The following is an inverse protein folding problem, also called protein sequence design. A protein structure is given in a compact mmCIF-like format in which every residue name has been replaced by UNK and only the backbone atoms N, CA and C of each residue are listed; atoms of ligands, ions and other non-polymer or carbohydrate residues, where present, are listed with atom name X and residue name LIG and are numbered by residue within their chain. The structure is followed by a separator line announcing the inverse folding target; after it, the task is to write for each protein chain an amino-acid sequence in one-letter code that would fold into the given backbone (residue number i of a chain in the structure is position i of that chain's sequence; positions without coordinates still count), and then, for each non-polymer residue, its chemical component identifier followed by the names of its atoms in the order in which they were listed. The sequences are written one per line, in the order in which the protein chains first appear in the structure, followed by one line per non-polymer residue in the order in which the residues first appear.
data_IF_301484477813
#
_entry.id   IF_301484477813
#
_cell.length_a   1.000
_cell.length_b   1.000
_cell.length_c   1.000
_cell.angle_alpha   90.00
_cell.angle_beta   90.00
_cell.angle_gamma   90.00
#
_symmetry.space_group_name_H-M   'P 1'
#
loop_
_entity.id
_entity.type
_entity.pdbx_description
1 polymer ?
#
# COMPACT_ATOMS: atom_id res chain seq x y z
N UNK A 1 23.52 -17.61 -20.26
CA UNK A 1 23.02 -18.81 -21.29
C UNK A 1 21.60 -19.41 -21.38
N UNK A 2 20.81 -18.45 -21.95
CA UNK A 2 19.44 -18.93 -21.97
C UNK A 2 19.48 -20.56 -22.61
N UNK A 3 19.02 -21.70 -21.90
CA UNK A 3 18.62 -23.05 -22.30
C UNK A 3 17.46 -22.90 -23.45
N UNK A 4 17.64 -23.36 -24.32
CA UNK A 4 16.83 -23.98 -25.47
C UNK A 4 15.04 -24.41 -25.14
N UNK A 5 14.68 -24.60 -24.13
CA UNK A 5 13.12 -24.74 -23.57
C UNK A 5 12.26 -23.67 -23.54
N UNK A 6 12.61 -22.45 -22.99
CA UNK A 6 11.48 -21.60 -22.86
C UNK A 6 10.68 -20.59 -23.71
N UNK A 7 10.73 -21.00 -24.74
CA UNK A 7 10.34 -20.57 -25.87
C UNK A 7 8.51 -20.83 -26.12
N UNK A 8 7.94 -20.10 -25.76
CA UNK A 8 6.05 -19.95 -26.32
C UNK A 8 6.73 -19.83 -27.65
N UNK A 9 6.06 -19.62 -29.32
CA UNK A 9 5.74 -19.48 -30.01
C UNK A 9 6.07 -17.77 -29.92
N UNK A 10 7.43 -17.51 -30.60
CA UNK A 10 7.97 -16.58 -30.62
C UNK A 10 7.88 -15.87 -32.31
N UNK A 11 7.23 -14.64 -32.76
CA UNK A 11 7.85 -13.90 -34.07
C UNK A 11 7.95 -12.36 -33.45
N UNK A 12 9.06 -12.10 -33.56
CA UNK A 12 9.88 -10.72 -34.28
C UNK A 12 11.13 -10.78 -33.83
N UNK A 13 11.75 -9.54 -35.01
CA UNK A 13 13.09 -9.47 -35.46
C UNK A 13 13.62 -9.05 -34.40
N UNK A 14 14.65 -9.72 -33.67
CA UNK A 14 15.75 -9.72 -32.76
C UNK A 14 17.07 -9.29 -33.36
N UNK A 15 17.79 -8.47 -32.79
CA UNK A 15 19.13 -7.59 -32.93
C UNK A 15 20.10 -8.24 -31.67
N UNK A 16 20.74 -8.61 -31.53
CA UNK A 16 22.24 -9.07 -31.20
C UNK A 16 23.52 -8.28 -31.31
N UNK A 17 24.05 -7.30 -30.27
CA UNK A 17 25.13 -6.53 -30.34
C UNK A 17 26.08 -7.00 -30.23
N UNK A 18 27.00 -6.48 -30.81
CA UNK A 18 28.63 -7.64 -30.51
C UNK A 18 29.25 -7.76 -28.98
N UNK A 19 28.68 -7.06 -28.10
CA UNK A 19 28.45 -7.13 -26.44
C UNK A 19 27.74 -8.74 -26.07
N UNK A 20 26.53 -8.88 -26.49
CA UNK A 20 26.06 -9.67 -26.18
C UNK A 20 24.21 -9.34 -25.75
N UNK A 21 24.57 -8.24 -25.98
CA UNK A 21 22.89 -7.09 -25.55
C UNK A 21 21.88 -7.37 -26.62
N UNK A 22 20.88 -8.15 -26.40
CA UNK A 22 19.97 -8.00 -27.25
C UNK A 22 18.74 -6.66 -27.20
N UNK A 23 18.18 -6.64 -28.59
CA UNK A 23 16.75 -5.85 -28.42
C UNK A 23 16.01 -5.95 -29.75
N UNK A 24 14.94 -6.28 -29.38
CA UNK A 24 13.89 -6.79 -29.73
C UNK A 24 13.03 -5.59 -30.62
N UNK A 25 12.55 -5.99 -32.16
CA UNK A 25 11.94 -4.70 -32.97
C UNK A 25 10.33 -4.76 -32.88
N UNK A 26 9.72 -5.71 -31.58
CA UNK A 26 8.42 -5.58 -31.21
C UNK A 26 7.49 -4.43 -30.16
N UNK A 27 6.29 -4.90 -30.33
CA UNK A 27 5.54 -3.29 -29.48
C UNK A 27 5.33 -4.37 -28.16
N UNK A 28 5.23 -5.71 -27.77
CA UNK A 28 5.14 -6.59 -27.11
C UNK A 28 5.73 -7.95 -26.79
N UNK A 29 5.58 -8.20 -25.29
CA UNK A 29 6.60 -9.04 -24.64
C UNK A 29 8.31 -8.52 -25.32
N UNK A 30 8.22 -8.04 -25.37
CA UNK A 30 9.90 -7.42 -25.30
C UNK A 30 10.57 -7.31 -24.18
N UNK A 31 11.99 -7.35 -23.88
CA UNK A 31 12.88 -6.83 -22.95
C UNK A 31 14.02 -6.52 -23.28
N UNK A 32 14.68 -5.55 -22.98
CA UNK A 32 16.51 -5.48 -22.95
C UNK A 32 17.10 -6.25 -22.04
N UNK A 33 18.42 -6.66 -22.02
CA UNK A 33 19.27 -7.02 -21.35
C UNK A 33 20.64 -6.47 -21.11
N UNK A 34 20.64 -5.54 -20.27
CA UNK A 34 21.75 -4.58 -19.93
C UNK A 34 22.54 -4.82 -18.55
N UNK A 35 23.47 -5.51 -19.09
CA UNK A 35 24.64 -5.83 -17.72
C UNK A 35 24.12 -7.01 -16.99
N UNK A 36 23.42 -8.12 -17.45
CA UNK A 36 22.57 -9.31 -17.21
C UNK A 36 21.78 -9.02 -16.26
N UNK A 37 20.88 -7.88 -16.51
CA UNK A 37 19.90 -7.32 -15.86
C UNK A 37 19.28 -7.12 -16.71
N UNK A 38 17.67 -7.20 -16.44
CA UNK A 38 16.11 -7.62 -17.25
C UNK A 38 15.66 -6.03 -17.38
N UNK A 39 15.51 -5.52 -18.39
CA UNK A 39 15.22 -3.62 -18.46
C UNK A 39 14.14 -3.26 -19.78
N UNK A 40 13.39 -2.58 -19.71
CA UNK A 40 12.55 -2.15 -20.49
C UNK A 40 11.53 -3.34 -20.93
N UNK A 41 10.94 -4.06 -19.91
CA UNK A 41 9.79 -5.21 -20.13
C UNK A 41 8.75 -4.66 -20.47
N UNK A 42 8.24 -5.43 -21.87
CA UNK A 42 6.75 -5.28 -21.83
C UNK A 42 5.95 -6.33 -21.44
N UNK A 43 4.55 -6.60 -21.12
CA UNK A 43 4.17 -7.85 -21.33
C UNK A 43 3.22 -8.17 -22.24
N UNK A 44 2.33 -9.31 -22.22
CA UNK A 44 1.44 -9.86 -23.31
C UNK A 44 0.07 -8.66 -23.86
N UNK A 45 -0.18 -7.62 -23.00
CA UNK A 45 -0.98 -6.51 -23.38
C UNK A 45 0.04 -5.20 -23.94
N UNK A 46 1.28 -5.44 -24.34
CA UNK A 46 2.69 -4.62 -24.32
C UNK A 46 2.28 -3.33 -23.13
N UNK A 47 1.95 -3.69 -22.12
CA UNK A 47 2.10 -2.62 -20.92
C UNK A 47 3.71 -2.67 -19.98
N UNK A 48 4.12 -1.53 -19.47
CA UNK A 48 5.65 -1.84 -18.95
C UNK A 48 5.17 -2.27 -18.21
N UNK A 49 6.79 -3.23 -17.73
CA UNK A 49 6.61 -3.86 -16.41
C UNK A 49 8.26 -3.73 -16.11
N UNK A 50 8.30 -3.77 -14.72
CA UNK A 50 9.12 -3.81 -14.14
C UNK A 50 10.77 -2.73 -14.05
N UNK A 51 11.53 -3.10 -14.42
CA UNK A 51 12.90 -2.04 -14.35
C UNK A 51 13.07 -1.40 -15.68
N UNK A 52 12.71 -0.44 -15.91
CA UNK A 52 13.31 0.85 -16.93
C UNK A 52 14.56 1.61 -17.24
N UNK A 53 14.70 1.92 -18.33
CA UNK A 53 15.89 3.25 -18.75
C UNK A 53 15.44 3.43 -19.59
N UNK A 54 15.01 4.68 -19.61
CA UNK A 54 14.43 5.80 -20.82
C UNK A 54 15.73 6.85 -21.20
N UNK A 55 16.53 6.86 -22.00
CA UNK A 55 17.43 8.10 -22.46
C UNK A 55 16.72 8.89 -23.71
N UNK A 56 17.40 10.05 -23.36
CA UNK A 56 17.00 11.08 -24.56
C UNK A 56 17.96 11.14 -25.48
N UNK A 57 17.65 11.94 -26.71
CA UNK A 57 18.51 12.69 -27.65
C UNK A 57 19.85 12.75 -27.14
N UNK A 58 20.08 13.31 -26.08
CA UNK A 58 21.10 14.39 -25.44
C UNK A 58 22.07 13.63 -24.48
N UNK A 59 21.13 12.16 -24.20
CA UNK A 59 22.50 11.10 -23.96
C UNK A 59 21.63 10.92 -22.28
N UNK A 60 20.64 11.86 -21.44
CA UNK A 60 20.59 11.87 -20.20
C UNK A 60 19.54 10.68 -19.93
N UNK A 61 19.27 10.28 -18.99
CA UNK A 61 18.25 8.85 -18.64
C UNK A 61 17.84 8.97 -17.25
N UNK A 62 16.85 8.26 -17.08
CA UNK A 62 15.63 8.02 -16.23
C UNK A 62 15.85 6.35 -16.17
N UNK A 63 15.78 5.93 -14.69
CA UNK A 63 15.13 4.71 -14.25
C UNK A 63 14.36 4.68 -13.24
N UNK A 64 13.98 3.42 -13.29
CA UNK A 64 12.67 3.43 -12.77
C UNK A 64 11.90 2.49 -12.67
N UNK A 65 10.90 1.69 -12.13
CA UNK A 65 9.74 0.86 -12.09
C UNK A 65 8.46 1.35 -12.85
N UNK A 66 8.27 0.57 -13.71
CA UNK A 66 6.70 0.77 -14.12
C UNK A 66 6.09 -0.84 -13.35
N UNK A 67 4.85 -0.43 -13.45
CA UNK A 67 3.63 -1.43 -12.89
C UNK A 67 2.51 -1.76 -14.29
N UNK A 68 2.13 -1.94 -14.67
CA UNK A 68 1.00 -1.91 -15.62
C UNK A 68 0.90 -0.51 -16.36
N UNK A 69 2.06 0.00 -17.42
CA UNK A 69 2.88 1.49 -17.89
C UNK A 69 2.44 2.39 -16.90
N UNK A 70 2.53 2.46 -15.75
CA UNK A 70 2.10 3.34 -14.73
C UNK A 70 3.93 3.29 -13.60
N UNK A 71 4.31 4.70 -13.68
CA UNK A 71 5.29 4.71 -13.30
C UNK A 71 5.30 4.80 -11.33
N UNK A 72 6.36 3.50 -10.60
CA UNK A 72 5.88 3.68 -9.59
C UNK A 72 7.00 3.45 -8.46
N UNK A 73 7.12 3.66 -7.67
CA UNK A 73 8.49 3.87 -6.78
C UNK A 73 9.46 5.01 -6.66
N UNK A 74 10.79 4.77 -6.73
CA UNK A 74 11.63 5.93 -7.41
C UNK A 74 12.00 5.86 -8.54
N UNK A 75 11.93 6.83 -9.16
CA UNK A 75 12.91 7.35 -10.30
C UNK A 75 12.79 8.02 -10.26
N UNK A 76 14.78 8.01 -11.10
CA UNK A 76 15.78 8.96 -10.69
C UNK A 76 16.18 9.50 -12.15
N UNK A 77 16.80 10.52 -12.39
CA UNK A 77 17.04 11.19 -13.97
C UNK A 77 18.51 11.59 -13.67
N UNK A 78 19.13 11.07 -14.77
CA UNK A 78 20.74 11.36 -14.61
C UNK A 78 21.10 12.01 -16.02
N UNK A 79 22.43 12.80 -15.90
CA UNK A 79 22.86 13.60 -16.98
C UNK A 79 23.24 12.37 -17.69
N UNK A 80 23.78 12.64 -18.82
CA UNK A 80 25.05 12.12 -19.39
C UNK A 80 26.14 11.53 -19.07
N UNK A 81 26.44 12.19 -17.80
CA UNK A 81 27.84 11.49 -17.55
C UNK A 81 27.53 11.17 -15.97
N UNK A 82 26.19 10.35 -15.58
CA UNK A 82 25.70 9.54 -14.63
C UNK A 82 25.49 10.43 -13.39
N UNK A 83 25.98 11.80 -13.26
CA UNK A 83 25.29 12.43 -12.27
C UNK A 83 23.72 12.92 -12.20
N UNK A 84 23.43 12.50 -10.95
CA UNK A 84 21.67 12.92 -11.21
C UNK A 84 21.21 14.34 -10.72
N UNK A 85 20.49 14.16 -11.50
CA UNK A 85 19.51 15.87 -11.93
C UNK A 85 18.47 15.60 -11.07
N UNK A 86 17.56 14.66 -10.81
CA UNK A 86 16.47 14.66 -9.73
C UNK A 86 15.96 13.52 -10.12
N UNK A 87 15.15 13.04 -8.47
CA UNK A 87 14.74 11.94 -7.38
C UNK A 87 13.54 12.36 -7.69
N UNK A 88 12.51 11.23 -7.96
CA UNK A 88 10.84 11.56 -7.72
C UNK A 88 10.57 10.13 -7.15
N UNK A 89 9.56 10.33 -5.93
CA UNK A 89 8.97 8.93 -5.54
C UNK A 89 7.25 9.11 -6.04
N UNK A 90 6.82 7.86 -6.58
CA UNK A 90 5.35 7.63 -6.64
C UNK A 90 4.57 6.57 -6.32
N UNK A 91 3.80 6.43 -5.33
CA UNK A 91 2.74 5.62 -5.03
C UNK A 91 1.31 5.73 -5.68
N UNK A 92 0.97 4.60 -6.00
CA UNK A 92 -0.11 4.50 -6.95
C UNK A 92 -1.47 3.99 -5.67
N UNK A 93 -2.68 4.35 -5.65
CA UNK A 93 -4.32 3.86 -5.16
C UNK A 93 -5.17 3.96 -5.88
N UNK A 94 -5.22 2.63 -5.78
CA UNK A 94 -6.33 2.37 -7.02
C UNK A 94 -5.94 2.49 -8.30
N UNK A 95 -6.81 4.01 -8.65
CA UNK A 95 -6.44 4.39 -10.58
C UNK A 95 -5.45 5.17 -10.56
N UNK A 96 -5.14 6.16 -9.01
CA UNK A 96 -4.46 7.66 -9.13
C UNK A 96 -3.00 7.15 -8.33
N UNK A 97 -1.77 7.88 -9.46
CA UNK A 97 -0.41 7.87 -8.71
C UNK A 97 -0.61 9.45 -8.18
N UNK A 98 0.28 9.16 -6.62
CA UNK A 98 0.60 10.58 -6.09
C UNK A 98 2.13 10.59 -6.13
N UNK A 99 2.16 11.98 -6.07
CA UNK A 99 3.82 12.30 -6.03
C UNK A 99 4.22 12.58 -4.88
N UNK A 100 4.89 11.61 -3.87
CA UNK A 100 5.16 11.98 -2.37
C UNK A 100 6.74 12.43 -2.36
N UNK A 101 7.61 12.27 -3.08
CA UNK A 101 8.70 12.78 -2.95
C UNK A 101 9.18 13.43 -4.20
N UNK A 102 9.83 14.47 -3.95
CA UNK A 102 10.79 15.14 -5.10
C UNK A 102 11.95 15.67 -5.00
N UNK A 103 13.00 15.92 -5.25
CA UNK A 103 14.45 16.66 -5.38
C UNK A 103 15.03 16.33 -6.30
N UNK A 104 14.98 18.06 -6.65
CA UNK A 104 16.07 18.72 -7.59
C UNK A 104 17.80 18.67 -7.65
N UNK A 105 18.66 18.07 -8.14
CA UNK A 105 19.82 18.58 -7.94
C UNK A 105 20.42 18.99 -8.86
N UNK A 106 20.00 20.02 -9.88
CA UNK A 106 20.27 20.64 -11.14
C UNK A 106 21.65 21.61 -10.64
N UNK A 107 21.01 22.50 -9.22
CA UNK A 107 21.52 23.39 -8.77
C UNK A 107 23.34 23.38 -7.94
N UNK A 108 23.08 21.58 -7.72
CA UNK A 108 24.18 21.15 -7.03
C UNK A 108 24.50 21.15 -5.77
N UNK A 109 23.26 21.84 -5.11
CA UNK A 109 22.77 21.49 -3.55
C UNK A 109 20.99 20.59 -3.84
N UNK A 110 20.79 19.45 -3.07
CA UNK A 110 19.41 18.85 -3.19
C UNK A 110 18.24 20.11 -2.91
N UNK A 111 17.57 20.38 -3.66
CA UNK A 111 16.32 21.10 -2.99
C UNK A 111 15.17 20.08 -3.34
N UNK A 112 14.48 20.12 -2.20
CA UNK A 112 13.33 19.54 -1.72
C UNK A 112 12.69 20.11 -2.56
N UNK A 113 11.50 19.76 -3.59
CA UNK A 113 10.51 20.40 -4.30
C UNK A 113 8.91 20.12 -3.72
N UNK A 114 8.80 18.64 -3.60
CA UNK A 114 7.62 18.09 -2.53
C UNK A 114 8.41 17.14 -1.79
N UNK A 115 7.47 17.27 -0.20
CA UNK A 115 7.51 16.12 0.86
C UNK A 115 6.48 15.95 1.46
N UNK A 116 6.28 14.42 1.02
CA UNK A 116 4.60 14.03 1.50
C UNK A 116 4.74 12.51 2.94
N UNK A 117 5.95 12.85 3.54
CA UNK A 117 6.32 11.13 4.47
C UNK A 117 5.18 10.32 5.01
N UNK A 118 3.78 11.42 5.22
CA UNK A 118 2.77 11.14 5.99
C UNK A 118 2.49 9.80 4.67
N UNK A 119 1.77 10.85 3.61
CA UNK A 119 1.15 9.97 2.96
C UNK A 119 1.31 9.04 2.34
N UNK A 120 3.06 8.95 2.00
CA UNK A 120 3.64 7.76 1.43
C UNK A 120 3.40 6.90 2.19
N UNK A 121 3.60 6.84 3.82
CA UNK A 121 3.43 6.05 4.38
C UNK A 121 1.85 5.36 4.46
N UNK A 122 0.87 6.10 4.72
CA UNK A 122 -0.19 5.55 4.82
C UNK A 122 -0.78 4.94 3.51
N UNK A 123 -0.59 5.32 2.21
CA UNK A 123 -0.49 4.21 1.04
C UNK A 123 -0.11 3.23 0.98
N UNK A 124 1.07 2.83 1.35
CA UNK A 124 2.33 2.13 1.23
C UNK A 124 1.67 1.10 2.20
N UNK A 125 0.63 1.31 3.38
CA UNK A 125 0.28 0.55 4.42
C UNK A 125 -1.32 0.01 4.39
N UNK A 126 -1.85 0.71 3.74
CA UNK A 126 -3.30 0.99 3.96
C UNK A 126 -3.73 -0.27 4.27
N UNK A 127 -3.55 -1.47 3.65
CA UNK A 127 -3.86 -2.84 3.94
C UNK A 127 -3.65 -3.29 5.19
N UNK A 128 -2.77 -3.11 5.77
CA UNK A 128 -1.88 -3.16 7.00
C UNK A 128 -2.64 -2.72 8.30
N UNK A 129 -3.24 -1.64 7.51
CA UNK A 129 -3.89 -0.24 8.85
C UNK A 129 -5.19 -1.09 8.60
N UNK A 130 -5.76 -1.76 7.67
CA UNK A 130 -7.35 -1.90 7.23
C UNK A 130 -7.31 -3.02 8.05
N UNK A 131 -6.49 -4.01 7.80
CA UNK A 131 -6.92 -5.50 8.67
C UNK A 131 -6.27 -5.35 10.22
N UNK A 132 -5.80 -4.44 10.91
CA UNK A 132 -5.24 -4.11 12.34
C UNK A 132 -6.92 -3.71 12.29
N UNK A 133 -7.07 -2.64 12.24
CA UNK A 133 -8.24 -2.00 12.46
C UNK A 133 -9.29 -2.85 12.24
N UNK A 134 -9.62 -3.67 11.47
CA UNK A 134 -10.77 -4.71 11.10
C UNK A 134 -10.74 -5.93 12.46
N UNK A 135 -9.60 -6.49 12.70
CA UNK A 135 -9.08 -7.10 13.79
C UNK A 135 -9.71 -6.84 15.25
N UNK A 136 -8.87 -5.13 15.44
CA UNK A 136 -9.11 -4.80 16.61
C UNK A 136 -10.88 -4.25 16.77
N UNK A 137 -10.95 -3.73 15.84
CA UNK A 137 -12.58 -3.68 16.40
C UNK A 137 -13.72 -4.58 16.20
N UNK A 138 -13.50 -5.20 15.48
CA UNK A 138 -14.65 -6.41 15.53
C UNK A 138 -14.20 -7.66 16.55
N UNK A 139 -13.15 -8.02 16.35
CA UNK A 139 -12.38 -8.75 17.86
C UNK A 139 -13.22 -8.56 18.69
N UNK A 140 -12.95 -6.80 19.32
CA UNK A 140 -13.84 -6.08 20.64
C UNK A 140 -15.25 -6.38 20.19
N UNK A 141 -15.93 -6.43 19.50
CA UNK A 141 -16.98 -6.42 19.57
C UNK A 141 -17.66 -8.00 20.21
N UNK A 142 -16.96 -9.31 19.94
CA UNK A 142 -17.01 -10.69 20.51
C UNK A 142 -16.58 -10.48 21.94
N UNK A 143 -15.41 -9.56 22.31
CA UNK A 143 -14.87 -9.50 23.69
C UNK A 143 -15.85 -9.06 24.40
N UNK A 144 -16.11 -8.04 23.89
CA UNK A 144 -17.62 -6.97 25.26
C UNK A 144 -19.04 -7.84 25.17
N UNK A 145 -19.65 -8.95 23.60
CA UNK A 145 -20.59 -9.58 24.47
C UNK A 145 -20.23 -10.61 24.88
N UNK A 146 -18.71 -11.31 25.02
CA UNK A 146 -18.90 -12.56 26.14
C UNK A 146 -18.52 -11.64 27.81
N UNK A 147 -18.35 -10.73 27.59
CA UNK A 147 -18.39 -9.93 29.58
C UNK A 147 -19.69 -9.39 29.55
N UNK A 148 -20.36 -8.63 28.62
CA UNK A 148 -21.58 -8.62 29.04
C UNK A 148 -22.46 -9.86 29.21
N UNK A 149 -22.58 -10.93 28.20
CA UNK A 149 -23.14 -11.96 28.54
C UNK A 149 -22.81 -12.70 30.33
N UNK A 150 -21.73 -12.54 30.92
CA UNK A 150 -21.31 -13.20 31.58
C UNK A 150 -21.82 -12.12 32.81
N UNK A 151 -21.92 -11.07 32.81
CA UNK A 151 -22.23 -10.38 33.51
C UNK A 151 -23.99 -10.09 33.55
N UNK A 152 -24.88 -9.66 32.98
CA UNK A 152 -25.81 -9.83 32.86
C UNK A 152 -26.57 -11.27 32.78
N UNK A 153 -26.04 -12.47 32.91
CA UNK A 153 -26.55 -13.67 32.62
C UNK A 153 -27.08 -14.30 31.49
N UNK A 154 -27.01 -13.19 30.59
CA UNK A 154 -27.80 -13.51 28.98
C UNK A 154 -26.84 -14.17 27.95
N UNK A 155 -27.58 -14.66 26.79
CA UNK A 155 -26.77 -15.11 25.92
C UNK A 155 -27.35 -14.83 24.74
N UNK A 156 -26.69 -13.66 24.71
CA UNK A 156 -27.48 -12.52 23.60
C UNK A 156 -25.94 -12.65 22.26
N UNK A 157 -26.55 -12.83 21.05
CA UNK A 157 -25.67 -12.74 19.95
C UNK A 157 -24.57 -11.32 20.12
N UNK A 158 -23.39 -11.20 19.49
CA UNK A 158 -22.54 -10.11 19.42
C UNK A 158 -22.70 -9.37 18.46
N UNK A 159 -23.22 -9.89 17.57
CA UNK A 159 -23.76 -9.02 16.52
C UNK A 159 -25.09 -9.42 15.80
N UNK A 160 -26.31 -8.87 15.51
CA UNK A 160 -27.39 -8.82 15.51
C UNK A 160 -27.98 -7.94 14.58
N UNK A 161 -28.61 -8.13 13.29
CA UNK A 161 -29.07 -7.60 12.64
C UNK A 161 -30.95 -7.92 12.27
N UNK A 162 -31.47 -6.66 12.81
CA UNK A 162 -32.92 -6.61 12.46
C UNK A 162 -33.61 -5.63 11.99
N UNK A 163 -34.15 -5.75 10.81
CA UNK A 163 -34.74 -4.27 9.91
C UNK A 163 -36.27 -3.67 10.06
N UNK A 164 -36.68 -4.63 11.04
CA UNK A 164 -38.17 -4.58 11.65
C UNK A 164 -38.22 -3.34 12.54
N UNK A 165 -39.35 -2.31 12.64
CA UNK A 165 -39.66 -1.55 13.64
C UNK A 165 -39.26 -1.45 14.75
N UNK A 166 -39.00 -2.68 15.21
CA UNK A 166 -39.19 -3.03 16.77
C UNK A 166 -37.65 -3.10 17.47
N UNK A 167 -37.02 -2.20 18.02
CA UNK A 167 -35.54 -2.48 18.88
C UNK A 167 -35.88 -3.81 19.56
N UNK A 168 -35.02 -4.89 19.41
CA UNK A 168 -34.94 -5.64 20.16
C UNK A 168 -34.20 -5.83 21.51
N UNK A 169 -33.79 -6.04 22.44
CA UNK A 169 -32.80 -6.54 23.45
C UNK A 169 -31.46 -6.54 22.69
N UNK A 170 -31.39 -7.90 22.22
CA UNK A 170 -30.24 -8.06 21.45
C UNK A 170 -29.42 -6.85 20.74
N UNK A 171 -30.61 -5.75 19.72
CA UNK A 171 -29.85 -5.13 19.18
C UNK A 171 -29.32 -4.05 19.88
N UNK A 172 -29.78 -3.69 20.99
CA UNK A 172 -29.21 -2.42 22.17
C UNK A 172 -28.00 -3.26 22.47
N UNK A 173 -28.17 -4.52 22.96
CA UNK A 173 -26.78 -5.28 23.38
C UNK A 173 -25.32 -5.12 22.19
N UNK A 174 -25.97 -5.43 21.15
CA UNK A 174 -24.85 -5.26 20.05
C UNK A 174 -24.31 -3.84 19.81
N UNK A 175 -25.10 -3.08 19.78
CA UNK A 175 -24.90 -1.65 19.97
C UNK A 175 -23.43 -1.04 21.13
N UNK A 176 -24.27 -1.86 22.39
CA UNK A 176 -23.25 -1.64 23.75
C UNK A 176 -21.80 -2.42 23.28
N UNK A 177 -21.81 -3.01 22.72
CA UNK A 177 -20.35 -4.04 22.44
C UNK A 177 -19.76 -3.84 21.25
N UNK A 178 -20.10 -2.69 20.62
CA UNK A 178 -19.30 -1.74 19.81
C UNK A 178 -18.87 -0.82 20.27
N UNK A 179 -19.67 -0.11 21.23
CA UNK A 179 -19.01 1.19 21.96
C UNK A 179 -18.44 1.31 23.61
N UNK A 180 -18.78 0.19 24.01
CA UNK A 180 -18.68 0.09 25.41
C UNK A 180 -17.15 0.31 25.59
N UNK A 181 -16.60 0.91 26.32
CA UNK A 181 -15.11 0.70 27.17
C UNK A 181 -15.60 0.29 28.81
N UNK A 182 -14.70 -0.53 29.32
CA UNK A 182 -14.81 -1.14 30.75
C UNK A 182 -13.85 -0.69 32.00
N UNK A 183 -14.31 0.58 32.76
CA UNK A 183 -13.65 1.40 33.50
C UNK A 183 -13.50 0.75 34.86
N UNK A 184 -14.95 0.32 35.14
CA UNK A 184 -15.13 -0.50 36.70
C UNK A 184 -16.48 -1.52 36.37
N UNK A 185 -16.30 -2.31 37.94
CA UNK A 185 -17.89 -2.75 37.84
C UNK A 185 -18.05 -4.03 36.81
N UNK A 186 -17.01 -4.42 37.23
CA UNK A 186 -17.26 -6.13 36.46
C UNK A 186 -16.65 -7.34 37.44
N UNK A 187 -17.16 -8.27 37.34
CA UNK A 187 -17.06 -9.56 38.01
C UNK A 187 -15.52 -9.65 37.64
N UNK A 188 -14.71 -10.26 39.06
CA UNK A 188 -13.02 -11.18 38.43
C UNK A 188 -12.67 -11.66 37.65
N UNK A 189 -13.69 -12.49 37.12
CA UNK A 189 -13.59 -13.31 36.05
C UNK A 189 -13.42 -12.69 34.64
N UNK A 190 -13.78 -11.19 34.80
CA UNK A 190 -14.32 -10.98 33.46
C UNK A 190 -12.56 -9.68 33.00
N UNK A 191 -11.85 -9.54 33.75
CA UNK A 191 -10.46 -8.65 33.75
C UNK A 191 -9.83 -9.49 33.31
N UNK A 192 -9.54 -10.50 32.51
CA UNK A 192 -8.77 -10.25 31.42
C UNK A 192 -9.06 -10.32 29.97
N UNK A 193 -9.94 -9.96 30.18
CA UNK A 193 -11.10 -9.90 28.72
C UNK A 193 -11.30 -8.23 28.55
N UNK A 194 -11.74 -7.60 29.55
CA UNK A 194 -11.63 -5.69 29.96
C UNK A 194 -10.79 -5.45 29.55
N UNK A 195 -9.20 -6.09 29.94
CA UNK A 195 -7.88 -5.72 29.88
C UNK A 195 -7.71 -5.05 27.94
N UNK A 196 -7.66 -6.67 27.70
CA UNK A 196 -7.99 -7.26 25.93
C UNK A 196 -8.65 -6.21 25.27
N UNK A 197 -10.10 -5.79 25.49
CA UNK A 197 -10.99 -4.99 24.77
C UNK A 197 -10.54 -3.71 25.07
N UNK A 198 -10.06 -3.29 25.96
CA UNK A 198 -9.70 -1.81 26.12
C UNK A 198 -8.47 -1.53 25.39
N UNK A 199 -7.76 -2.22 25.48
CA UNK A 199 -6.40 -2.44 24.25
C UNK A 199 -6.24 -2.35 23.45
N UNK A 200 -7.61 -3.25 22.78
CA UNK A 200 -7.96 -2.54 21.33
C UNK A 200 -8.75 -1.91 21.07
N UNK A 201 -9.22 -1.28 21.93
CA UNK A 201 -9.97 -0.02 21.40
C UNK A 201 -8.79 1.09 21.87
N UNK A 202 -7.59 0.64 22.59
CA UNK A 202 -6.86 2.06 22.43
C UNK A 202 -6.37 1.82 21.07
N UNK A 203 -5.80 0.54 20.45
CA UNK A 203 -5.48 0.63 19.58
C UNK A 203 -5.71 1.04 18.06
N UNK A 204 -7.31 0.93 18.23
CA UNK A 204 -8.24 0.85 17.14
C UNK A 204 -8.21 2.85 17.72
N UNK A 205 -8.47 3.05 18.29
CA UNK A 205 -8.90 5.20 18.52
C UNK A 205 -7.04 5.87 17.74
N UNK A 206 -6.07 4.63 18.59
CA UNK A 206 -4.91 5.87 17.92
C UNK A 206 -4.53 5.87 16.54
N UNK A 207 -4.88 4.45 15.73
CA UNK A 207 -4.59 4.82 14.37
C UNK A 207 -5.95 5.66 13.84
N UNK A 208 -6.72 5.22 14.41
CA UNK A 208 -8.43 6.26 13.42
C UNK A 208 -7.38 7.62 13.95
N UNK A 209 -7.38 8.39 14.83
CA UNK A 209 -7.09 10.07 15.17
C UNK A 209 -5.67 9.57 14.42
N UNK A 210 -4.60 9.28 14.39
CA UNK A 210 -3.22 9.34 14.17
C UNK A 210 -3.39 9.07 12.14
N UNK A 211 -4.76 8.62 11.89
CA UNK A 211 -5.02 9.13 10.24
C UNK A 211 -5.55 10.36 10.01
N UNK A 212 -6.40 10.43 11.11
CA UNK A 212 -7.08 12.27 11.14
C UNK A 212 -5.30 13.46 11.38
N UNK A 213 -5.34 13.18 12.13
CA UNK A 213 -4.14 14.08 12.54
C UNK A 213 -3.36 14.16 11.34
N UNK A 214 -2.27 13.34 10.96
CA UNK A 214 -1.59 12.67 10.00
C UNK A 214 -2.23 13.79 8.70
N UNK A 215 -3.24 13.26 8.26
CA UNK A 215 -3.87 13.97 6.87
C UNK A 215 -4.11 15.58 7.41
N UNK A 216 -4.42 16.18 8.45
CA UNK A 216 -4.28 17.21 8.74
C UNK A 216 -3.23 18.22 8.69
N UNK A 217 -2.44 18.09 9.50
CA UNK A 217 -1.04 18.15 9.29
C UNK A 217 0.08 18.22 7.91
N UNK A 218 -0.62 17.43 6.82
CA UNK A 218 -0.31 17.22 6.03
C UNK A 218 -1.12 18.36 4.58
N UNK A 219 -2.10 18.93 5.02
CA UNK A 219 -3.03 19.38 4.56
C UNK A 219 -3.96 18.74 3.35
N UNK A 220 -4.01 17.67 3.98
CA UNK A 220 -4.72 16.94 2.68
C UNK A 220 -6.21 17.07 3.19
N UNK A 221 -6.70 17.48 4.66
CA UNK A 221 -7.96 17.87 4.84
C UNK A 221 -7.78 19.02 5.57
#
# INVERSE_FOLDING_TARGET
MIKDIDTLPYQETMEVRENGDTVYLGACWTFDKVNGQIVNQTDDRCLRQGLWIITDNLGNYWTGTYHNSDEIGIWKRFDKSGKILKESEKVSFGRDTYKVKEIDYTTGQPVTLIDKPFLSFYIKNLVAIMVILFVTFFGRVFINSNIYNSENGTDFSPIYFDFGPLVTKNFGHSLLCVFTFWFSNYKPENRRLVLISNTLSAIALTIFFGIIIGLAVTGEI
#
